data_IF_346486367161
#
_entry.id   IF_346486367161
#
_cell.length_a   1.000
_cell.length_b   1.000
_cell.length_c   1.000
_cell.angle_alpha   90.00
_cell.angle_beta   90.00
_cell.angle_gamma   90.00
#
_symmetry.space_group_name_H-M   'P 1'
#
loop_
_entity.id
_entity.type
_entity.pdbx_description
1 polymer ?
#
# COMPACT_ATOMS: atom_id res chain seq x y z
N UNK A 1 7.54 -31.16 -2.74
CA UNK A 1 7.96 -30.55 -1.19
C UNK A 1 7.15 -29.78 -1.36
N UNK A 2 6.01 -28.88 0.14
CA UNK A 2 5.34 -28.03 -0.23
C UNK A 2 6.46 -27.02 -0.16
N UNK A 3 6.44 -26.31 -0.90
CA UNK A 3 6.75 -25.05 -0.65
C UNK A 3 6.79 -23.97 -0.38
N UNK A 4 6.99 -23.60 0.83
CA UNK A 4 6.69 -22.39 2.36
C UNK A 4 6.27 -21.42 1.76
N UNK A 5 5.31 -20.25 1.56
CA UNK A 5 5.10 -19.19 1.68
C UNK A 5 4.58 -18.40 2.53
N UNK A 6 4.84 -16.92 2.46
CA UNK A 6 4.58 -16.19 3.28
C UNK A 6 2.84 -15.93 3.07
N UNK A 7 2.67 -15.74 4.20
CA UNK A 7 0.80 -15.22 4.27
C UNK A 7 0.58 -14.05 3.91
N UNK A 8 -0.44 -13.39 3.52
CA UNK A 8 -0.92 -11.98 3.36
C UNK A 8 -2.58 -12.28 2.95
N UNK A 9 -2.71 -11.17 3.58
CA UNK A 9 -4.38 -9.78 3.46
C UNK A 9 -3.83 -9.15 2.61
N UNK A 10 -5.58 -8.68 2.10
CA UNK A 10 -5.73 -7.04 1.53
C UNK A 10 -5.67 -6.00 2.36
N UNK A 11 -5.82 -6.42 3.78
CA UNK A 11 -5.60 -5.64 5.11
C UNK A 11 -4.50 -5.30 5.60
N UNK A 12 -3.70 -5.97 4.86
CA UNK A 12 -1.58 -5.64 5.15
C UNK A 12 -1.26 -4.59 4.57
N UNK A 13 -1.86 -3.94 3.22
CA UNK A 13 -1.23 -3.69 2.47
C UNK A 13 -2.39 -2.20 2.14
N UNK A 14 -1.51 -1.12 1.83
CA UNK A 14 -1.60 0.28 1.29
C UNK A 14 -1.58 0.59 -0.08
N UNK A 15 -2.36 0.88 -0.95
CA UNK A 15 -2.21 2.13 -1.76
C UNK A 15 -2.36 3.33 -1.93
N UNK A 16 -1.70 4.20 -1.82
CA UNK A 16 -1.52 5.58 -2.11
C UNK A 16 -0.99 6.41 -3.40
N UNK A 17 -2.26 7.23 -3.84
CA UNK A 17 -1.48 8.29 -4.84
C UNK A 17 -1.32 9.03 -4.03
N UNK A 18 -0.08 9.98 -5.05
CA UNK A 18 0.13 11.35 -4.63
C UNK A 18 0.52 11.86 -6.26
N UNK A 19 -0.42 13.41 -6.15
CA UNK A 19 -0.52 13.89 -7.55
C UNK A 19 0.46 14.89 -7.46
N UNK A 20 1.45 15.33 -8.09
CA UNK A 20 2.02 16.86 -8.13
C UNK A 20 2.08 17.09 -9.51
N UNK A 21 2.60 18.39 -10.00
CA UNK A 21 2.85 18.94 -11.14
C UNK A 21 3.64 17.78 -12.46
N UNK A 22 4.31 17.19 -11.74
CA UNK A 22 5.47 16.22 -12.61
C UNK A 22 4.46 14.99 -13.22
N UNK A 23 3.19 14.07 -12.43
CA UNK A 23 2.61 13.14 -12.36
C UNK A 23 1.57 12.70 -11.65
N UNK A 24 1.40 12.06 -11.51
CA UNK A 24 0.62 11.25 -10.24
C UNK A 24 1.26 9.72 -10.43
N UNK A 25 1.64 9.39 -8.77
CA UNK A 25 2.68 8.03 -8.33
C UNK A 25 1.73 7.56 -7.06
N UNK A 26 2.05 6.35 -7.71
CA UNK A 26 1.13 5.60 -6.41
C UNK A 26 2.15 4.57 -5.41
N UNK A 27 2.03 4.68 -4.46
CA UNK A 27 2.99 4.09 -3.04
C UNK A 27 2.17 2.89 -2.89
N UNK A 28 2.23 1.64 -2.81
CA UNK A 28 1.98 0.26 -2.70
C UNK A 28 3.05 0.02 -1.30
N UNK A 29 2.57 -0.34 -0.42
CA UNK A 29 3.38 -0.79 0.60
C UNK A 29 2.61 -2.02 1.62
N UNK A 30 3.10 -2.94 1.78
CA UNK A 30 2.61 -3.76 2.76
C UNK A 30 3.61 -4.80 3.71
N UNK A 31 2.62 -6.08 4.16
CA UNK A 31 3.41 -6.74 4.87
C UNK A 31 3.10 -8.31 4.82
N UNK A 32 3.98 -9.15 4.62
CA UNK A 32 3.64 -10.84 4.77
C UNK A 32 4.19 -11.17 5.48
N UNK A 33 3.46 -12.14 6.22
CA UNK A 33 3.99 -13.32 7.85
C UNK A 33 4.46 -14.56 7.31
N UNK A 34 6.33 -14.22 7.07
CA UNK A 34 6.84 -15.51 6.74
C UNK A 34 7.28 -16.43 7.10
N UNK A 35 7.68 -17.79 7.24
CA UNK A 35 7.98 -18.69 7.88
C UNK A 35 8.99 -18.71 8.93
N UNK A 36 10.03 -18.18 8.27
CA UNK A 36 11.66 -17.24 9.17
C UNK A 36 11.51 -15.99 8.55
N UNK A 37 12.66 -15.68 9.48
CA UNK A 37 13.54 -14.69 9.19
C UNK A 37 14.08 -14.42 7.74
N UNK A 38 14.58 -13.22 6.79
CA UNK A 38 15.08 -13.12 5.68
C UNK A 38 14.84 -13.71 4.47
N UNK A 39 13.82 -13.41 4.60
CA UNK A 39 12.81 -13.68 3.04
C UNK A 39 12.61 -12.84 2.29
N UNK A 40 12.45 -12.31 0.96
CA UNK A 40 12.57 -11.05 0.49
C UNK A 40 11.41 -10.85 -0.10
N UNK A 41 10.73 -9.87 -0.28
CA UNK A 41 9.58 -9.90 -0.94
C UNK A 41 9.70 -8.72 -2.22
N UNK A 42 8.62 -8.58 -3.15
CA UNK A 42 8.91 -7.59 -3.81
C UNK A 42 7.71 -7.87 -5.37
N UNK A 43 7.44 -6.47 -5.40
CA UNK A 43 6.14 -5.99 -6.44
C UNK A 43 6.90 -5.43 -7.50
N UNK A 44 5.98 -6.46 -8.44
CA UNK A 44 6.42 -6.11 -9.84
C UNK A 44 5.19 -5.92 -10.82
N UNK A 45 5.40 -4.72 -11.66
CA UNK A 45 4.09 -4.72 -12.36
C UNK A 45 4.15 -5.62 -13.75
N UNK A 46 2.90 -5.94 -13.80
CA UNK A 46 3.08 -6.80 -14.75
C UNK A 46 1.87 -6.42 -15.97
N UNK A 47 1.06 -5.43 -15.59
CA UNK A 47 0.67 -5.28 -16.73
C UNK A 47 1.16 -5.37 -18.66
N UNK A 48 0.25 -6.13 -18.98
CA UNK A 48 0.73 -7.05 -20.17
C UNK A 48 0.23 -5.91 -21.15
N UNK A 49 0.92 -5.23 -22.38
CA UNK A 49 0.45 -4.72 -23.62
C UNK A 49 -0.42 -3.59 -23.10
N UNK A 50 -1.35 -3.39 -24.32
CA UNK A 50 -2.33 -2.26 -24.33
C UNK A 50 -3.27 -2.93 -22.86
N UNK A 51 -3.79 -2.14 -21.79
CA UNK A 51 -4.48 -2.42 -20.52
C UNK A 51 -5.15 -2.39 -20.73
N UNK A 52 -6.56 -3.65 -21.03
CA UNK A 52 -7.72 -3.43 -21.19
C UNK A 52 -8.76 -3.20 -19.92
N UNK A 53 -8.03 -2.83 -18.81
CA UNK A 53 -8.38 -1.92 -17.52
C UNK A 53 -7.73 -0.75 -16.72
N UNK A 54 -7.81 0.08 -17.66
CA UNK A 54 -6.40 1.41 -17.15
C UNK A 54 -6.68 1.64 -15.80
N UNK A 55 -7.78 1.78 -15.31
CA UNK A 55 -8.43 2.17 -14.03
C UNK A 55 -7.33 0.84 -12.48
N UNK A 56 -7.41 -0.32 -13.30
CA UNK A 56 -6.53 -1.63 -12.77
C UNK A 56 -4.98 -1.57 -12.80
N UNK A 57 -4.27 -1.76 -11.86
CA UNK A 57 -3.13 -1.52 -12.01
C UNK A 57 -2.33 -3.15 -10.83
N UNK A 58 -1.88 -3.62 -11.87
CA UNK A 58 -1.64 -5.64 -11.69
C UNK A 58 -0.06 -5.55 -11.13
N UNK A 59 0.16 -6.35 -10.14
CA UNK A 59 1.35 -6.01 -9.35
C UNK A 59 1.36 -7.36 -9.00
N UNK A 60 2.18 -8.32 -9.78
CA UNK A 60 2.82 -9.62 -9.11
C UNK A 60 3.66 -9.47 -7.86
N UNK A 61 3.62 -10.14 -6.19
CA UNK A 61 3.88 -10.03 -5.22
C UNK A 61 5.42 -11.86 -5.79
N UNK A 62 6.36 -11.52 -5.40
CA UNK A 62 7.45 -12.32 -5.64
C UNK A 62 8.12 -12.05 -4.35
N UNK A 63 8.19 -13.62 -4.11
CA UNK A 63 8.80 -14.00 -2.58
C UNK A 63 10.19 -15.13 -3.08
N UNK A 64 11.16 -14.90 -2.53
CA UNK A 64 12.25 -15.48 -2.46
C UNK A 64 12.75 -16.19 -0.93
N UNK A 65 12.85 -17.14 -0.44
CA UNK A 65 12.74 -17.89 0.56
C UNK A 65 14.51 -17.63 1.03
N UNK A 66 14.96 -17.47 1.84
CA UNK A 66 16.12 -17.30 2.51
C UNK A 66 16.92 -18.94 2.31
N UNK A 67 18.10 -18.53 2.57
CA UNK A 67 19.02 -20.08 2.72
C UNK A 67 19.17 -20.21 4.19
N UNK A 68 18.28 -21.23 4.96
CA UNK A 68 18.44 -21.40 6.22
C UNK A 68 17.09 -22.28 6.41
N UNK A 69 17.44 -22.68 7.65
CA UNK A 69 15.98 -23.93 8.49
C UNK A 69 15.52 -23.41 9.49
N UNK A 70 15.45 -21.92 9.74
CA UNK A 70 15.08 -21.45 11.08
C UNK A 70 13.04 -21.12 10.46
N UNK A 71 12.89 -21.48 11.79
CA UNK A 71 11.15 -21.84 11.63
C UNK A 71 10.66 -20.68 13.14
N UNK A 72 10.31 -19.54 12.65
CA UNK A 72 9.79 -18.13 12.96
C UNK A 72 9.00 -17.30 12.71
N UNK A 73 8.13 -16.97 12.99
CA UNK A 73 7.09 -16.02 12.14
C UNK A 73 7.74 -14.75 11.96
N UNK A 74 7.83 -14.21 11.17
CA UNK A 74 8.60 -12.71 10.70
C UNK A 74 7.73 -11.99 10.09
N UNK A 75 7.37 -10.73 10.53
CA UNK A 75 6.27 -10.14 9.49
C UNK A 75 7.68 -8.96 8.51
N UNK A 76 7.32 -9.38 6.99
CA UNK A 76 8.13 -9.12 5.95
C UNK A 76 8.08 -8.01 5.34
N UNK A 77 8.04 -6.74 4.95
CA UNK A 77 8.19 -5.76 4.57
C UNK A 77 7.95 -5.94 3.17
N UNK A 78 7.45 -5.28 2.60
CA UNK A 78 7.34 -4.94 1.05
C UNK A 78 6.92 -3.40 -0.33
N UNK A 79 7.65 -2.96 -0.75
CA UNK A 79 7.25 -1.70 -1.49
C UNK A 79 7.41 -1.70 -2.67
N UNK A 80 6.82 -0.75 -3.60
CA UNK A 80 6.90 -0.51 -4.44
C UNK A 80 6.05 1.05 -5.04
N UNK A 81 6.69 1.79 -5.96
CA UNK A 81 6.30 3.52 -6.38
C UNK A 81 6.36 2.94 -7.69
N UNK A 82 5.18 3.31 -8.31
CA UNK A 82 4.84 3.36 -9.78
C UNK A 82 4.21 4.79 -9.97
N UNK A 83 4.91 5.02 -10.91
CA UNK A 83 3.96 6.22 -11.83
C UNK A 83 2.98 5.45 -13.02
N UNK A 84 1.37 6.56 -12.46
CA UNK A 84 0.29 5.64 -12.59
C UNK A 84 -0.71 6.90 -12.81
N UNK A 85 -1.48 6.99 -13.86
CA UNK A 85 -2.56 8.15 -13.81
C UNK A 85 -3.75 8.19 -13.73
N UNK A 86 -3.91 7.05 -13.43
CA UNK A 86 -5.91 5.95 -13.80
C UNK A 86 -6.23 5.32 -12.82
N UNK A 87 -4.88 4.16 -12.14
CA UNK A 87 -5.30 3.41 -11.29
C UNK A 87 -6.17 3.85 -10.64
N UNK A 88 -7.11 3.30 -10.09
CA UNK A 88 -8.32 3.31 -8.80
C UNK A 88 -8.03 2.14 -7.76
N UNK A 89 -7.58 1.00 -8.36
CA UNK A 89 -7.09 -0.16 -7.81
C UNK A 89 -6.16 -1.09 -8.01
N UNK A 90 -5.43 -1.64 -7.13
CA UNK A 90 -4.36 -2.55 -7.47
C UNK A 90 -4.60 -3.95 -6.73
N UNK A 91 -4.75 -5.06 -7.90
CA UNK A 91 -4.45 -6.39 -8.04
C UNK A 91 -2.99 -6.91 -7.61
N UNK A 92 -3.21 -7.00 -6.37
CA UNK A 92 -2.03 -8.21 -6.45
C UNK A 92 -2.00 -9.57 -6.79
N UNK A 93 -1.05 -9.68 -7.37
CA UNK A 93 -0.87 -11.37 -7.66
C UNK A 93 -0.03 -12.15 -7.08
N UNK A 94 -0.47 -13.36 -6.79
CA UNK A 94 0.73 -14.68 -6.78
C UNK A 94 0.71 -15.83 -7.64
N UNK A 95 1.76 -16.34 -7.54
CA UNK A 95 1.85 -17.55 -8.65
C UNK A 95 1.06 -18.96 -8.04
N UNK A 96 0.96 -18.76 -6.85
CA UNK A 96 0.49 -19.52 -5.98
C UNK A 96 -1.15 -19.91 -5.05
N UNK A 97 -1.57 -18.64 -5.56
CA UNK A 97 -3.47 -18.91 -5.36
C UNK A 97 -3.69 -17.50 -5.87
N UNK A 98 -5.25 -17.13 -5.63
CA UNK A 98 -6.00 -16.05 -6.11
C UNK A 98 -5.54 -14.81 -5.49
N UNK A 99 -5.41 -13.66 -6.46
CA UNK A 99 -5.25 -12.17 -6.49
C UNK A 99 -6.15 -12.13 -5.14
N UNK A 100 -5.78 -10.88 -4.33
CA UNK A 100 -6.52 -9.70 -4.05
C UNK A 100 -6.34 -8.30 -4.76
N UNK A 101 -7.76 -7.75 -4.12
CA UNK A 101 -7.78 -5.92 -4.89
C UNK A 101 -7.35 -4.95 -3.35
N UNK A 102 -6.69 -4.05 -3.46
CA UNK A 102 -6.67 -2.94 -2.98
C UNK A 102 -7.02 -1.90 -3.14
N UNK A 103 -7.68 -0.76 -2.66
CA UNK A 103 -8.43 0.68 -3.67
C UNK A 103 -7.19 1.53 -2.97
N UNK A 104 -7.14 2.14 -4.64
CA UNK A 104 -5.93 3.52 -4.03
C UNK A 104 -6.86 4.57 -3.92
N UNK A 105 -5.97 5.02 -2.30
CA UNK A 105 -6.55 6.29 -1.75
C UNK A 105 -5.36 7.89 -1.93
N UNK A 106 -6.51 8.36 -2.55
CA UNK A 106 -5.82 9.63 -2.83
C UNK A 106 -5.49 10.30 -1.69
N UNK A 107 -4.05 10.99 -1.76
CA UNK A 107 -3.51 11.55 -0.62
C UNK A 107 -4.22 13.29 -0.43
N UNK A 108 -4.70 13.68 -0.08
CA UNK A 108 -5.46 14.58 0.34
C UNK A 108 -4.67 15.46 1.19
N UNK A 109 -3.58 16.27 0.71
CA UNK A 109 -3.23 17.25 1.26
C UNK A 109 -3.74 18.47 2.25
N UNK A 110 -4.86 18.24 2.32
CA UNK A 110 -5.66 18.97 2.91
C UNK A 110 -6.48 18.86 4.09
N UNK A 111 -6.80 17.57 3.91
CA UNK A 111 -7.25 17.13 5.60
C UNK A 111 -6.88 17.64 6.79
N UNK A 112 -5.79 18.05 7.22
CA UNK A 112 -4.96 18.40 8.48
C UNK A 112 -4.87 19.81 8.88
N UNK A 113 -5.54 20.61 7.79
CA UNK A 113 -5.82 22.10 8.56
C UNK A 113 -7.25 22.80 9.36
N UNK A 114 -8.07 21.93 8.64
CA UNK A 114 -9.32 22.42 9.00
C UNK A 114 -10.08 21.92 9.88
N UNK A 115 -9.25 20.83 11.08
CA UNK A 115 -9.94 20.44 12.35
C UNK A 115 -8.94 21.46 13.56
N UNK A 116 -8.38 22.13 13.45
CA UNK A 116 -7.29 22.82 14.74
C UNK A 116 -8.01 24.16 14.83
N UNK A 117 -8.68 24.96 13.68
CA UNK A 117 -9.41 26.42 13.51
C UNK A 117 -10.83 26.71 14.52
N UNK A 118 -11.33 25.00 15.05
CA UNK A 118 -12.86 25.62 15.17
C UNK A 118 -12.74 25.44 16.92
N UNK A 119 -11.06 25.72 17.80
CA UNK A 119 -11.19 25.80 19.15
C UNK A 119 -10.70 27.00 20.17
N UNK A 120 -11.91 27.90 19.84
CA UNK A 120 -11.71 29.39 20.34
C UNK A 120 -13.24 29.83 20.50
N UNK A 121 -13.66 29.72 21.60
CA UNK A 121 -14.86 30.61 22.06
C UNK A 121 -14.35 31.48 22.62
N UNK A 122 -14.33 32.76 22.13
CA UNK A 122 -13.92 34.56 22.85
C UNK A 122 -14.19 34.62 23.72
N UNK A 123 -13.57 35.12 24.64
CA UNK A 123 -13.49 35.02 26.18
C UNK A 123 -14.18 36.87 25.74
N UNK A 124 -15.56 37.31 26.11
CA UNK A 124 -15.61 38.49 26.49
C UNK A 124 -15.79 39.01 27.56
N UNK A 125 -15.03 39.77 28.19
CA UNK A 125 -14.47 40.98 28.26
C UNK A 125 -15.88 41.72 29.07
N UNK A 126 -16.27 41.94 30.33
CA UNK A 126 -17.28 42.68 30.82
C UNK A 126 -16.40 43.43 32.30
N UNK A 127 -16.34 44.75 31.39
CA UNK A 127 -16.23 45.92 32.46
C UNK A 127 -17.44 46.91 33.04
N UNK A 128 -17.37 46.53 34.52
CA UNK A 128 -18.11 48.17 34.30
C UNK A 128 -19.70 47.99 35.68
N UNK A 129 -20.28 47.66 36.55
CA UNK A 129 -20.51 49.45 36.94
C UNK A 129 -20.30 49.07 38.46
#
# INVERSE_FOLDING_TARGET
MSDLHCEFSAEDFTATAFTSSSGRVIRVTGFGLCPSAGWELSLVSTNPGVVPHPESLWLELRERAPKGRGRVLVDTGVEAIIEDDRATEIVVRFSWREPFAIPVVEFDRFGDRVADAARQPAAASVTGF
#
